data_IF_681110574328
#
_entry.id   IF_681110574328
#
_cell.length_a   1.000
_cell.length_b   1.000
_cell.length_c   1.000
_cell.angle_alpha   90.00
_cell.angle_beta   90.00
_cell.angle_gamma   90.00
#
_symmetry.space_group_name_H-M   'P 1'
#
loop_
_entity.id
_entity.type
_entity.pdbx_description
1 polymer ?
#
# COMPACT_ATOMS: atom_id res chain seq x y z
N UNK A 1 4.94 22.31 11.72
CA UNK A 1 3.85 21.33 10.93
C UNK A 1 3.77 21.40 9.71
N UNK A 2 4.95 22.12 8.89
CA UNK A 2 4.80 21.49 7.10
C UNK A 2 5.58 20.47 7.40
N UNK A 3 6.51 19.67 7.77
CA UNK A 3 6.91 18.55 7.80
C UNK A 3 6.36 17.38 7.72
N UNK A 4 5.40 16.91 8.59
CA UNK A 4 4.56 15.91 8.56
C UNK A 4 3.71 15.16 7.59
N UNK A 5 3.38 16.02 6.74
CA UNK A 5 2.46 16.07 5.63
C UNK A 5 3.55 15.71 4.51
N UNK A 6 5.02 16.27 4.12
CA UNK A 6 5.69 15.90 3.56
C UNK A 6 6.06 14.56 4.21
N UNK A 7 6.05 14.31 5.06
CA UNK A 7 6.72 12.75 5.31
C UNK A 7 5.80 11.70 4.89
N UNK A 8 4.28 12.08 5.07
CA UNK A 8 2.91 11.02 4.64
C UNK A 8 3.46 11.34 2.86
N UNK A 9 3.43 12.08 2.20
CA UNK A 9 3.74 12.51 1.02
C UNK A 9 4.80 11.40 0.68
N UNK A 10 5.77 11.34 1.15
CA UNK A 10 7.09 10.42 0.28
C UNK A 10 6.48 9.43 0.58
N UNK A 11 6.14 8.44 2.02
CA UNK A 11 5.81 7.23 2.30
C UNK A 11 4.96 7.09 1.60
N UNK A 12 3.61 7.69 0.87
CA UNK A 12 2.67 7.04 0.02
C UNK A 12 3.41 7.47 -1.46
N UNK A 13 3.64 8.01 -1.54
CA UNK A 13 5.28 7.92 -3.09
C UNK A 13 5.86 6.47 -3.05
N UNK A 14 6.83 6.72 -2.02
CA UNK A 14 7.21 4.84 -1.73
C UNK A 14 6.35 3.59 -1.95
N UNK A 15 5.12 3.62 -1.30
CA UNK A 15 4.58 2.80 -1.46
C UNK A 15 3.53 2.43 -2.76
N UNK A 16 3.49 3.43 -3.32
CA UNK A 16 3.25 3.90 -4.80
C UNK A 16 4.25 2.85 -5.69
N UNK A 17 5.59 3.66 -5.34
CA UNK A 17 6.70 3.25 -6.01
C UNK A 17 6.82 1.45 -5.77
N UNK A 18 6.79 0.98 -4.90
CA UNK A 18 7.03 -0.52 -4.51
C UNK A 18 5.39 -1.46 -4.64
N UNK A 19 4.26 -0.83 -5.23
CA UNK A 19 3.38 -0.99 -5.68
C UNK A 19 3.55 -1.48 -7.04
N UNK A 20 4.19 -0.42 -8.44
CA UNK A 20 4.26 -0.45 -8.94
C UNK A 20 5.40 -1.51 -9.44
N UNK A 21 6.35 -1.39 -9.27
CA UNK A 21 7.10 -2.72 -8.99
C UNK A 21 6.89 -3.87 -8.92
N UNK A 22 5.75 -4.45 -8.29
CA UNK A 22 5.22 -5.36 -8.15
C UNK A 22 4.10 -6.00 -9.11
N UNK A 23 3.21 -4.78 -9.75
CA UNK A 23 2.75 -4.94 -10.12
C UNK A 23 3.63 -5.19 -11.94
N UNK A 24 4.49 -5.12 -11.79
CA UNK A 24 5.46 -4.84 -12.78
C UNK A 24 6.33 -6.65 -13.10
N UNK A 25 6.19 -6.80 -11.79
CA UNK A 25 6.84 -8.07 -11.51
C UNK A 25 5.72 -9.35 -11.91
N UNK A 26 4.70 -9.15 -11.56
CA UNK A 26 2.96 -9.74 -11.99
C UNK A 26 2.85 -9.87 -13.33
N UNK A 27 3.26 -9.00 -14.22
CA UNK A 27 2.63 -9.05 -15.34
C UNK A 27 3.81 -9.79 -16.29
N UNK A 28 5.21 -9.41 -15.67
CA UNK A 28 6.27 -10.26 -16.48
C UNK A 28 6.04 -11.60 -16.06
N UNK A 29 5.85 -12.31 -15.05
CA UNK A 29 5.80 -13.39 -14.61
C UNK A 29 4.60 -14.05 -15.48
N UNK A 30 3.52 -13.35 -15.50
CA UNK A 30 2.24 -13.66 -16.73
C UNK A 30 2.40 -13.68 -17.82
N UNK A 31 3.20 -12.90 -18.41
CA UNK A 31 3.46 -12.72 -20.53
C UNK A 31 5.04 -13.89 -19.89
N UNK A 32 5.32 -14.51 -19.42
CA UNK A 32 6.67 -15.85 -19.18
C UNK A 32 5.50 -16.59 -19.58
N UNK A 33 4.94 -17.34 -18.10
CA UNK A 33 4.14 -18.08 -18.19
C UNK A 33 3.71 -18.22 -19.38
N UNK A 34 2.49 -17.11 -20.50
CA UNK A 34 1.92 -17.42 -21.54
C UNK A 34 3.34 -18.06 -22.49
N UNK A 35 4.24 -17.91 -22.53
CA UNK A 35 5.24 -17.90 -23.84
C UNK A 35 5.96 -18.97 -23.19
N UNK A 36 5.74 -19.98 -21.91
CA UNK A 36 6.35 -20.95 -21.92
C UNK A 36 7.93 -20.94 -21.00
N UNK A 37 8.55 -19.72 -20.78
CA UNK A 37 9.60 -19.19 -20.16
C UNK A 37 9.40 -19.67 -18.95
N UNK A 38 10.98 -19.61 -18.06
CA UNK A 38 10.90 -18.84 -16.39
C UNK A 38 11.58 -17.79 -16.49
N UNK A 39 10.75 -17.00 -14.88
CA UNK A 39 11.07 -15.83 -14.91
C UNK A 39 11.15 -15.66 -13.45
N UNK A 40 12.11 -15.08 -12.96
CA UNK A 40 12.65 -14.39 -12.07
C UNK A 40 12.83 -13.46 -11.47
N UNK A 41 12.25 -12.43 -10.54
CA UNK A 41 12.18 -11.07 -10.35
C UNK A 41 13.52 -10.95 -9.33
N UNK A 42 14.28 -9.84 -9.61
CA UNK A 42 14.88 -9.33 -8.79
C UNK A 42 14.68 -9.63 -7.02
N UNK A 43 13.61 -9.48 -6.78
CA UNK A 43 12.71 -9.29 -5.51
C UNK A 43 12.84 -11.03 -5.18
N UNK A 44 13.34 -12.13 -5.96
CA UNK A 44 13.55 -13.36 -5.33
C UNK A 44 14.62 -13.95 -5.18
N UNK A 45 14.85 -13.94 -3.44
CA UNK A 45 16.20 -14.01 -2.90
C UNK A 45 16.53 -15.21 -1.88
N UNK A 46 17.07 -15.95 -2.44
CA UNK A 46 17.59 -17.19 -1.73
C UNK A 46 16.02 -18.20 -1.30
N UNK A 47 15.58 -18.73 -0.71
CA UNK A 47 14.72 -19.22 -0.52
C UNK A 47 12.75 -18.77 -0.79
N UNK A 48 13.35 -17.31 -1.05
CA UNK A 48 12.23 -16.16 -0.96
C UNK A 48 11.76 -15.96 -2.16
N UNK A 49 9.82 -16.30 -2.61
CA UNK A 49 9.83 -15.57 -4.39
C UNK A 49 8.59 -14.45 -4.23
N UNK A 50 8.73 -13.56 -4.33
CA UNK A 50 7.99 -12.55 -4.39
C UNK A 50 7.54 -12.96 -5.91
N UNK A 51 7.96 -13.40 -6.75
CA UNK A 51 7.30 -14.01 -8.05
C UNK A 51 6.05 -14.88 -7.73
N UNK A 52 6.60 -16.19 -6.85
CA UNK A 52 5.32 -17.01 -6.96
C UNK A 52 4.56 -16.02 -5.56
N UNK A 53 4.63 -15.28 -4.69
CA UNK A 53 3.42 -14.74 -4.07
C UNK A 53 2.61 -13.55 -4.87
N UNK A 54 3.13 -13.26 -5.90
CA UNK A 54 2.53 -12.53 -6.77
C UNK A 54 1.42 -12.78 -7.75
N UNK A 55 2.04 -13.66 -8.32
CA UNK A 55 1.34 -15.28 -9.21
C UNK A 55 0.51 -16.03 -8.56
N UNK A 56 0.10 -16.12 -7.49
CA UNK A 56 -0.50 -16.75 -6.44
C UNK A 56 -2.34 -16.58 -6.92
N UNK A 57 -3.17 -17.31 -6.35
CA UNK A 57 -4.74 -16.80 -6.22
C UNK A 57 -4.46 -15.55 -5.24
N UNK A 58 -3.94 -15.70 -4.54
CA UNK A 58 -4.06 -14.20 -3.21
C UNK A 58 -3.16 -12.68 -4.00
N UNK A 59 -2.80 -13.25 -5.28
CA UNK A 59 -2.16 -11.97 -5.71
C UNK A 59 -3.48 -10.70 -6.12
N UNK A 60 -4.58 -11.62 -6.36
CA UNK A 60 -5.84 -10.71 -6.93
C UNK A 60 -6.93 -11.14 -5.75
N UNK A 61 -7.02 -10.62 -4.73
CA UNK A 61 -7.62 -11.07 -3.68
C UNK A 61 -9.24 -10.28 -3.47
N UNK A 62 -9.32 -9.68 -5.02
CA UNK A 62 -10.75 -8.81 -5.66
C UNK A 62 -11.74 -10.10 -5.42
N UNK A 63 -11.26 -11.70 -6.33
CA UNK A 63 -11.68 -12.47 -6.52
C UNK A 63 -12.82 -13.32 -5.46
N UNK A 64 -11.94 -13.19 -4.22
CA UNK A 64 -12.60 -13.80 -2.76
C UNK A 64 -13.86 -12.83 -2.44
N UNK A 65 -14.06 -11.89 -3.25
CA UNK A 65 -15.48 -10.60 -2.73
C UNK A 65 -16.12 -10.79 -3.84
N UNK A 66 -15.96 -11.62 -4.86
CA UNK A 66 -17.31 -11.63 -6.12
C UNK A 66 -16.75 -10.47 -6.88
N UNK A 67 -15.37 -9.57 -6.90
CA UNK A 67 -15.25 -8.76 -7.66
C UNK A 67 -14.28 -9.33 -8.91
N UNK A 68 -14.13 -8.72 -10.04
CA UNK A 68 -13.45 -9.33 -11.20
C UNK A 68 -11.70 -8.93 -10.57
N UNK A 69 -11.30 -10.05 -10.76
CA UNK A 69 -9.91 -10.33 -10.73
C UNK A 69 -8.92 -9.32 -11.33
N UNK A 70 -8.79 -8.54 -9.78
CA UNK A 70 -7.83 -6.96 -10.02
C UNK A 70 -6.75 -7.44 -9.37
N UNK A 71 -5.39 -7.28 -9.63
CA UNK A 71 -3.98 -7.27 -8.77
C UNK A 71 -4.15 -6.25 -7.89
N UNK A 72 -3.47 -6.76 -6.83
CA UNK A 72 -3.64 -5.82 -5.33
C UNK A 72 -2.41 -5.01 -5.77
N UNK A 73 -1.60 -5.39 -6.46
CA UNK A 73 -0.75 -4.48 -6.86
C UNK A 73 -1.17 -3.17 -7.10
N UNK A 74 -1.95 -3.30 -8.67
CA UNK A 74 -2.71 -1.99 -9.46
C UNK A 74 -3.96 -1.30 -8.16
N UNK A 75 -4.55 -2.05 -7.31
CA UNK A 75 -5.33 -1.64 -6.16
C UNK A 75 -4.15 -1.08 -5.18
N UNK A 76 -3.35 -1.09 -4.40
CA UNK A 76 -2.02 -0.58 -3.87
C UNK A 76 -1.91 0.96 -4.98
N UNK A 77 -1.39 0.68 -5.68
CA UNK A 77 -1.13 1.75 -6.40
C UNK A 77 -2.00 3.14 -6.86
N UNK A 78 -3.24 3.02 -6.92
CA UNK A 78 -4.48 3.37 -6.64
C UNK A 78 -4.67 4.03 -5.30
N UNK A 79 -4.22 3.39 -4.42
CA UNK A 79 -4.41 3.60 -2.91
C UNK A 79 -3.50 4.82 -2.52
N UNK A 80 -2.42 4.55 -2.89
CA UNK A 80 -1.31 5.41 -2.88
C UNK A 80 -1.34 6.78 -3.42
N UNK A 81 -2.10 6.37 -4.72
CA UNK A 81 -2.16 7.95 -5.52
C UNK A 81 -2.98 8.96 -4.85
N UNK A 82 -4.31 7.91 -4.28
CA UNK A 82 -5.47 9.06 -3.30
C UNK A 82 -4.95 9.19 -2.17
N UNK A 83 -4.01 9.19 -1.35
CA UNK A 83 -3.22 9.17 -0.43
C UNK A 83 -2.68 10.12 -0.78
N UNK A 84 -1.83 10.32 -1.71
CA UNK A 84 -1.05 11.57 -2.31
C UNK A 84 -2.15 12.14 -2.68
N UNK A 85 -3.07 12.44 -3.12
CA UNK A 85 -4.06 13.78 -3.59
C UNK A 85 -4.69 14.15 -2.12
N UNK A 86 -5.18 13.13 -1.27
CA UNK A 86 -5.63 13.65 -0.14
C UNK A 86 -4.73 14.51 0.71
N UNK A 87 -3.60 14.14 0.49
CA UNK A 87 -1.91 14.88 1.81
C UNK A 87 -2.05 16.21 0.79
N UNK A 88 -1.71 15.95 -0.35
CA UNK A 88 -1.90 17.53 -0.89
C UNK A 88 -2.70 18.46 -0.75
N UNK A 89 -4.17 17.95 -0.69
CA UNK A 89 -5.42 18.99 -0.12
C UNK A 89 -4.55 19.44 1.48
N UNK A 90 -3.81 18.71 2.27
CA UNK A 90 -4.02 19.39 3.63
C UNK A 90 -2.63 20.38 3.41
N UNK A 91 -1.63 19.70 2.32
CA UNK A 91 -0.50 21.27 2.09
C UNK A 91 -1.10 22.82 1.59
N UNK A 92 -1.88 22.32 0.58
CA UNK A 92 -2.34 23.76 0.00
C UNK A 92 -2.56 24.81 0.92
N UNK A 93 -3.92 24.02 1.67
CA UNK A 93 -4.43 24.97 2.72
C UNK A 93 -4.10 25.76 3.71
N UNK A 94 -3.14 25.95 3.97
CA UNK A 94 -1.90 26.72 5.00
C UNK A 94 -2.69 26.77 5.99
N UNK A 95 -3.23 25.31 6.70
CA UNK A 95 -3.64 25.55 7.73
C UNK A 95 -5.40 26.07 8.42
N UNK A 96 -6.34 26.56 7.18
CA UNK A 96 -7.38 26.76 7.37
C UNK A 96 -8.42 25.35 7.73
N UNK A 97 -9.02 25.71 8.92
CA UNK A 97 -9.90 24.40 9.52
C UNK A 97 -11.00 24.46 8.79
N UNK A 98 -11.39 24.60 7.51
CA UNK A 98 -12.66 24.55 6.93
C UNK A 98 -12.75 23.42 6.45
N UNK A 99 -14.07 22.79 6.12
CA UNK A 99 -14.95 21.38 5.89
C UNK A 99 -14.25 20.45 5.01
N UNK A 100 -13.56 20.59 4.37
CA UNK A 100 -12.56 20.08 3.23
C UNK A 100 -11.43 19.26 3.83
N UNK A 101 -10.83 20.29 4.74
CA UNK A 101 -9.00 19.99 5.59
C UNK A 101 -9.84 18.80 6.40
N UNK A 102 -10.93 18.75 7.73
CA UNK A 102 -11.58 17.83 8.46
C UNK A 102 -12.15 16.50 7.86
N UNK A 103 -12.82 16.65 6.35
CA UNK A 103 -12.71 15.51 5.42
C UNK A 103 -11.72 14.84 5.48
N UNK A 104 -10.61 15.59 4.43
CA UNK A 104 -9.78 14.84 4.18
C UNK A 104 -8.66 14.49 4.80
N UNK A 105 -8.27 14.88 6.25
CA UNK A 105 -7.92 14.35 7.40
C UNK A 105 -8.63 13.24 8.10
N UNK A 106 -9.85 12.71 7.86
CA UNK A 106 -11.24 11.70 8.36
C UNK A 106 -10.49 10.91 7.47
N UNK A 107 -10.50 10.96 6.17
CA UNK A 107 -10.40 9.72 4.65
C UNK A 107 -9.09 9.41 5.43
N UNK A 108 -8.18 9.94 5.11
CA UNK A 108 -6.29 10.00 5.40
C UNK A 108 -6.44 8.54 6.43
N UNK A 109 -7.22 9.03 7.82
CA UNK A 109 -6.79 7.93 8.50
C UNK A 109 -8.08 6.81 8.94
N UNK A 110 -8.79 6.36 8.07
CA UNK A 110 -10.05 5.84 8.12
C UNK A 110 -9.39 4.75 6.94
N UNK A 111 -8.63 5.31 5.38
CA UNK A 111 -7.94 4.47 4.99
C UNK A 111 -6.77 4.18 5.15
N UNK A 112 -5.99 4.42 5.87
CA UNK A 112 -4.42 3.86 6.78
C UNK A 112 -4.87 3.14 7.32
N UNK A 113 -5.80 3.33 8.40
CA UNK A 113 -6.25 2.50 9.74
C UNK A 113 -7.02 0.76 8.85
N UNK A 114 -7.74 1.18 7.67
CA UNK A 114 -7.82 0.03 6.78
C UNK A 114 -6.87 -0.91 6.37
N UNK A 115 -6.29 0.05 5.40
CA UNK A 115 -4.82 -0.76 4.59
C UNK A 115 -3.98 -0.97 5.85
N UNK A 116 -4.02 -1.19 7.47
CA UNK A 116 -3.02 -1.53 7.88
C UNK A 116 -4.14 -2.69 8.33
N UNK A 117 -5.29 -2.88 8.55
CA UNK A 117 -5.71 -4.21 8.59
C UNK A 117 -5.61 -5.63 7.21
N UNK A 118 -5.96 -4.67 6.60
CA UNK A 118 -5.62 -5.38 5.36
C UNK A 118 -4.44 -6.12 5.16
N UNK A 119 -3.09 -5.11 5.59
CA UNK A 119 -1.87 -5.61 5.70
C UNK A 119 -1.42 -7.08 6.83
N UNK A 120 -2.60 -6.51 7.57
CA UNK A 120 -2.48 -7.76 8.42
C UNK A 120 -3.07 -9.28 7.96
N UNK A 121 -4.09 -9.14 7.61
CA UNK A 121 -4.26 -10.51 6.45
C UNK A 121 -4.17 -11.00 5.89
N UNK A 122 -3.49 -10.07 4.62
CA UNK A 122 -1.96 -10.76 3.38
C UNK A 122 -0.41 -11.21 4.49
N UNK A 123 -0.33 -10.86 5.50
CA UNK A 123 0.89 -11.24 6.16
C UNK A 123 0.44 -12.47 6.35
N UNK A 124 -0.95 -12.99 6.87
CA UNK A 124 -1.39 -14.01 7.81
C UNK A 124 -1.14 -15.20 6.44
N UNK A 125 -2.25 -14.70 5.11
CA UNK A 125 -1.52 -15.15 4.04
C UNK A 125 -0.11 -15.34 3.40
N UNK A 126 0.72 -14.70 3.59
CA UNK A 126 1.85 -14.92 3.46
C UNK A 126 2.40 -16.04 3.90
N UNK A 127 2.18 -15.87 5.24
CA UNK A 127 3.50 -16.91 6.67
C UNK A 127 2.63 -18.27 6.77
N UNK A 128 0.99 -18.26 6.81
CA UNK A 128 0.62 -19.34 7.00
C UNK A 128 -0.09 -19.90 5.63
N UNK A 129 -0.56 -19.38 4.21
CA UNK A 129 -1.09 -19.93 3.40
C UNK A 129 0.16 -20.24 2.33
N UNK A 130 0.98 -19.38 1.77
CA UNK A 130 2.10 -19.36 1.13
C UNK A 130 3.46 -19.68 1.39
N UNK A 131 3.66 -20.35 2.85
CA UNK A 131 4.83 -20.61 3.32
C UNK A 131 6.06 -19.59 2.95
N UNK A 132 6.03 -18.59 2.54
CA UNK A 132 6.83 -18.10 1.83
C UNK A 132 7.00 -15.82 1.93
N UNK A 133 7.94 -15.56 1.85
CA UNK A 133 7.96 -14.13 2.43
C UNK A 133 9.05 -13.28 1.34
N UNK A 134 7.43 -12.45 0.88
CA UNK A 134 7.60 -11.15 -0.14
C UNK A 134 8.17 -10.21 0.75
N UNK A 135 9.53 -9.76 0.12
CA UNK A 135 10.36 -8.53 0.78
C UNK A 135 9.72 -7.41 0.35
N UNK A 136 9.02 -6.93 -0.85
CA UNK A 136 8.41 -6.06 -1.31
C UNK A 136 7.31 -5.94 -0.63
N UNK A 137 6.11 -7.11 0.05
CA UNK A 137 4.95 -6.84 0.49
C UNK A 137 5.39 -6.83 2.19
N UNK A 138 6.46 -7.17 2.93
CA UNK A 138 6.57 -6.40 3.94
C UNK A 138 7.16 -5.19 4.27
N UNK A 139 7.63 -4.86 2.76
CA UNK A 139 7.73 -3.03 2.48
C UNK A 139 6.62 -2.49 2.74
N UNK A 140 6.18 -2.77 1.70
CA UNK A 140 4.39 -2.03 1.90
C UNK A 140 3.94 -1.98 3.04
N UNK A 141 3.93 -3.24 4.12
CA UNK A 141 3.52 -3.06 5.32
C UNK A 141 3.82 -2.35 6.29
N UNK A 142 5.46 -2.02 6.22
CA UNK A 142 6.08 -1.54 6.80
C UNK A 142 5.21 -0.07 6.83
N UNK A 143 5.42 0.81 5.43
CA UNK A 143 5.14 1.81 4.56
C UNK A 143 3.26 2.42 4.88
N UNK A 144 2.85 1.42 5.19
CA UNK A 144 1.04 1.40 5.91
C UNK A 144 1.11 1.35 7.17
N UNK A 145 1.85 0.61 8.05
CA UNK A 145 1.82 0.98 9.38
C UNK A 145 2.39 2.94 9.40
N UNK A 146 3.48 2.58 9.04
CA UNK A 146 4.06 3.91 9.23
C UNK A 146 3.18 5.51 9.07
N UNK A 147 2.46 4.73 7.46
CA UNK A 147 1.47 5.85 7.32
C UNK A 147 0.25 6.19 8.11
N UNK A 148 -0.15 4.62 8.90
CA UNK A 148 -1.43 5.25 9.75
C UNK A 148 -0.62 5.79 11.34
N UNK A 149 0.59 5.30 11.28
CA UNK A 149 0.96 6.17 12.68
C UNK A 149 1.30 7.72 12.77
N UNK A 150 1.72 8.15 11.75
CA UNK A 150 1.58 9.22 11.50
C UNK A 150 0.45 10.14 11.07
N UNK A 151 -0.20 9.21 10.67
CA UNK A 151 -2.35 10.03 10.61
C UNK A 151 -2.43 10.27 11.99
N UNK A 152 -2.44 9.15 12.87
CA UNK A 152 -2.58 9.17 14.17
C UNK A 152 -1.85 9.80 15.25
N UNK A 153 -0.56 10.23 14.90
CA UNK A 153 0.54 11.56 15.60
C UNK A 153 -0.35 12.95 15.24
N UNK A 154 -0.42 13.25 14.47
CA UNK A 154 -1.22 14.48 13.77
C UNK A 154 -2.77 14.73 14.51
N UNK A 155 -3.62 13.45 14.79
CA UNK A 155 -4.58 13.95 15.51
C UNK A 155 -4.28 14.31 16.81
N UNK A 156 -3.33 13.66 17.43
CA UNK A 156 -3.11 14.12 18.81
C UNK A 156 -2.52 15.65 19.10
N UNK A 157 -1.78 16.01 17.96
CA UNK A 157 -1.43 17.56 17.83
C UNK A 157 -2.53 18.64 17.28
N UNK A 158 -3.50 17.94 17.40
CA UNK A 158 -4.62 18.54 16.71
C UNK A 158 -5.62 18.96 17.62
N UNK A 159 -6.00 17.90 18.54
CA UNK A 159 -6.58 17.70 19.93
C UNK A 159 -6.03 18.63 21.00
N UNK A 160 -4.53 18.51 21.40
CA UNK A 160 -3.52 19.36 22.10
C UNK A 160 -3.82 21.00 21.95
N UNK A 161 -4.40 21.23 20.95
CA UNK A 161 -4.49 22.88 20.34
C UNK A 161 -5.67 23.60 20.53
N UNK A 162 -7.06 22.43 20.91
CA UNK A 162 -8.46 23.06 21.04
C UNK A 162 -8.64 23.07 22.40
#
# INVERSE_FOLDING_TARGET
MLHVPYALIALCLLGFVLSGYAYAVEQRAAAAKQLGHGYRAYCDIGPFSCTKVFSSDFGSATQFFGLPKTSNAAVGMAFYAAEVLLCLGLVRRGGARGCVHRTCLLLLRLSSGLSVGVSAALAYVLVFVLHDLCLVCCSIYVVNIATCVLCMRQRREAIKRD
#
